data_IF_002089313858
#
_entry.id   IF_002089313858
#
_cell.length_a   1.000
_cell.length_b   1.000
_cell.length_c   1.000
_cell.angle_alpha   90.00
_cell.angle_beta   90.00
_cell.angle_gamma   90.00
#
_symmetry.space_group_name_H-M   'P 1'
#
loop_
_entity.id
_entity.type
_entity.pdbx_description
1 polymer ?
#
# COMPACT_ATOMS: atom_id res chain seq x y z
N UNK A 1 3.93 16.40 16.12
CA UNK A 1 2.47 16.95 16.16
C UNK A 1 2.43 18.53 15.51
N UNK A 2 2.92 18.91 16.24
CA UNK A 2 2.68 20.70 16.28
C UNK A 2 2.82 21.14 14.61
N UNK A 3 3.77 20.92 14.21
CA UNK A 3 3.93 21.31 12.92
C UNK A 3 2.54 20.39 11.94
N UNK A 4 2.56 19.07 11.95
CA UNK A 4 1.29 18.69 11.62
C UNK A 4 -0.14 19.17 11.21
N UNK A 5 -0.61 19.40 12.87
CA UNK A 5 -2.13 20.69 13.08
C UNK A 5 -1.85 21.69 12.30
N UNK A 6 -0.71 22.39 12.76
CA UNK A 6 -0.62 23.59 11.81
C UNK A 6 -0.70 23.69 10.67
N UNK A 7 -0.03 22.69 9.45
CA UNK A 7 -0.44 22.13 8.12
C UNK A 7 -1.76 21.93 7.70
N UNK A 8 -2.10 21.16 8.66
CA UNK A 8 -4.12 20.89 8.57
C UNK A 8 -4.56 22.18 9.02
N UNK A 9 -4.30 23.24 9.46
CA UNK A 9 -5.07 24.55 9.96
C UNK A 9 -5.08 25.09 8.96
N UNK A 10 -4.16 25.01 7.52
CA UNK A 10 -4.01 26.06 6.75
C UNK A 10 -5.17 25.71 5.60
N UNK A 11 -5.84 26.57 5.03
CA UNK A 11 -7.05 26.15 4.01
C UNK A 11 -6.28 26.83 2.57
N UNK A 12 -5.68 25.84 2.11
CA UNK A 12 -5.26 25.20 1.34
C UNK A 12 -5.51 24.53 0.30
N UNK A 13 -5.68 24.67 -0.75
CA UNK A 13 -6.32 23.30 -1.79
C UNK A 13 -5.50 21.97 -1.91
N UNK A 14 -4.11 22.06 -1.43
CA UNK A 14 -3.27 21.08 -2.03
C UNK A 14 -2.23 20.79 -0.75
N UNK A 15 -2.30 19.82 0.08
CA UNK A 15 -1.52 19.66 1.47
C UNK A 15 -0.61 18.83 0.47
N UNK A 16 0.60 18.88 1.32
CA UNK A 16 1.71 17.75 0.78
C UNK A 16 2.22 17.12 2.03
N UNK A 17 2.34 16.02 2.83
CA UNK A 17 3.37 15.42 3.84
C UNK A 17 4.41 14.44 3.48
N UNK A 18 5.80 14.66 3.62
CA UNK A 18 6.85 14.33 3.49
C UNK A 18 7.23 13.41 4.74
N UNK A 19 6.93 12.13 5.08
CA UNK A 19 7.40 11.41 6.32
C UNK A 19 6.91 11.46 7.06
N UNK A 20 5.04 12.09 7.48
CA UNK A 20 4.56 12.56 8.84
C UNK A 20 4.47 11.86 9.79
N UNK A 21 4.95 10.77 9.91
CA UNK A 21 4.68 9.96 11.47
C UNK A 21 6.07 9.62 11.67
N UNK A 22 6.83 9.48 10.87
CA UNK A 22 8.54 9.41 11.43
C UNK A 22 8.57 9.67 12.44
N UNK A 23 9.21 8.91 13.47
CA UNK A 23 9.96 8.76 15.18
C UNK A 23 8.62 9.47 15.93
N UNK A 24 7.54 9.26 15.38
CA UNK A 24 6.06 9.46 16.35
C UNK A 24 5.61 7.89 16.90
N UNK A 25 5.10 8.13 18.05
CA UNK A 25 4.81 6.75 18.96
C UNK A 25 3.70 6.01 18.84
N UNK A 26 2.84 5.13 18.62
CA UNK A 26 2.18 4.98 18.08
C UNK A 26 0.48 5.60 18.60
N UNK A 27 0.71 6.25 19.89
CA UNK A 27 -0.60 7.21 19.85
C UNK A 27 -0.61 8.42 19.36
N UNK A 28 0.72 8.70 18.82
CA UNK A 28 0.28 9.77 18.05
C UNK A 28 0.45 9.81 16.65
N UNK A 29 0.53 8.53 16.25
CA UNK A 29 0.61 8.34 14.85
C UNK A 29 -1.05 8.27 14.23
N UNK A 30 -1.73 7.26 15.02
CA UNK A 30 -3.34 6.95 15.67
C UNK A 30 -3.75 8.45 15.22
N UNK A 31 -3.64 9.38 16.40
CA UNK A 31 -4.11 10.99 16.59
C UNK A 31 -3.50 11.72 14.84
N UNK A 32 -2.78 11.42 14.48
CA UNK A 32 -2.19 11.99 13.20
C UNK A 32 -3.14 12.03 11.99
N UNK A 33 -3.72 10.56 11.69
CA UNK A 33 -4.51 10.10 10.94
C UNK A 33 -5.76 10.04 11.33
N UNK A 34 -6.79 10.20 12.28
CA UNK A 34 -7.59 10.80 12.89
C UNK A 34 -8.05 12.59 12.48
N UNK A 35 -7.13 13.26 12.57
CA UNK A 35 -6.96 14.36 12.48
C UNK A 35 -7.00 14.63 10.30
N UNK A 36 -6.54 13.53 10.36
CA UNK A 36 -6.24 14.41 8.29
C UNK A 36 -7.41 13.47 8.07
N UNK A 37 -7.93 12.62 8.78
CA UNK A 37 -9.60 11.76 8.04
C UNK A 37 -10.45 13.00 8.12
N UNK A 38 -10.36 13.75 9.64
CA UNK A 38 -11.42 14.83 9.97
C UNK A 38 -10.94 15.97 9.02
N UNK A 39 -9.81 16.38 8.09
CA UNK A 39 -9.66 17.74 7.93
C UNK A 39 -10.18 17.09 6.32
N UNK A 40 -9.96 15.94 5.87
CA UNK A 40 -10.40 15.78 4.33
C UNK A 40 -11.64 15.51 4.48
N UNK A 41 -12.39 14.88 5.44
CA UNK A 41 -14.21 15.33 5.20
C UNK A 41 -14.30 16.33 5.76
N UNK A 42 -14.07 17.50 6.28
CA UNK A 42 -14.27 18.62 6.36
C UNK A 42 -13.62 19.92 5.11
N UNK A 43 -13.03 19.35 4.51
CA UNK A 43 -12.63 20.45 3.87
C UNK A 43 -12.35 19.85 2.02
N UNK A 44 -12.75 20.15 1.09
CA UNK A 44 -12.29 20.41 -0.50
C UNK A 44 -10.68 20.43 -0.76
N UNK A 45 -10.18 19.45 -0.36
CA UNK A 45 -8.96 19.48 -0.72
C UNK A 45 -7.79 18.59 -1.24
N UNK A 46 -6.97 18.51 -1.71
CA UNK A 46 -6.01 17.29 -2.23
C UNK A 46 -4.99 17.03 -1.01
N UNK A 47 -4.76 15.76 -0.69
CA UNK A 47 -3.65 15.58 0.26
C UNK A 47 -2.52 14.65 0.08
N UNK A 48 -1.79 14.97 0.09
CA UNK A 48 -0.39 13.72 -0.46
C UNK A 48 -0.01 13.84 0.65
N UNK A 49 0.71 12.14 0.79
CA UNK A 49 1.68 11.49 1.56
C UNK A 49 2.73 10.80 1.20
N UNK A 50 3.77 11.65 1.17
CA UNK A 50 5.17 10.79 0.55
C UNK A 50 5.40 9.70 1.82
N UNK A 51 5.47 8.51 1.69
CA UNK A 51 6.13 7.22 3.33
C UNK A 51 6.41 6.41 2.49
N UNK A 52 7.22 5.68 3.23
CA UNK A 52 7.81 4.26 3.04
C UNK A 52 6.52 3.24 4.14
N UNK A 53 5.67 3.96 5.20
CA UNK A 53 5.47 2.94 5.97
C UNK A 53 3.36 2.57 5.31
N UNK A 54 3.92 2.10 4.20
CA UNK A 54 2.48 1.67 3.27
C UNK A 54 1.16 0.95 4.16
N UNK A 55 1.77 0.31 5.19
CA UNK A 55 0.66 -0.51 5.90
C UNK A 55 -0.46 0.04 7.12
N UNK A 56 0.39 1.54 6.99
CA UNK A 56 -0.27 2.60 7.83
C UNK A 56 -1.16 3.44 7.36
N UNK A 57 -1.22 3.51 6.31
CA UNK A 57 -1.58 4.58 5.23
C UNK A 57 -3.30 3.98 4.33
N UNK A 58 -2.97 2.29 4.22
CA UNK A 58 -3.60 1.55 3.23
C UNK A 58 -5.37 1.50 3.70
N UNK A 59 -5.68 2.22 4.49
CA UNK A 59 -6.84 2.16 5.10
C UNK A 59 -7.49 3.46 4.80
N UNK A 60 -6.73 4.56 4.59
CA UNK A 60 -6.68 5.87 4.39
C UNK A 60 -6.95 6.53 3.11
N UNK A 61 -6.46 6.12 2.03
CA UNK A 61 -6.44 6.53 0.93
C UNK A 61 -6.70 5.92 -0.31
N UNK A 62 -6.86 7.13 -1.15
CA UNK A 62 -7.72 6.19 -2.68
C UNK A 62 -6.89 5.84 -3.53
N UNK A 63 -5.86 7.00 -3.78
CA UNK A 63 -4.80 6.59 -4.64
C UNK A 63 -3.68 6.29 -3.96
N UNK A 64 -2.33 5.10 -4.98
CA UNK A 64 -1.24 5.18 -5.13
C UNK A 64 -0.26 5.30 -6.28
N UNK A 65 0.42 6.28 -5.85
CA UNK A 65 1.69 6.23 -6.79
C UNK A 65 2.59 5.74 -6.09
N UNK A 66 3.15 4.76 -7.01
CA UNK A 66 4.78 4.15 -6.97
C UNK A 66 5.78 4.86 -7.38
N UNK A 67 7.08 5.35 -7.16
CA UNK A 67 7.53 6.10 -7.75
C UNK A 67 9.50 5.03 -7.36
N UNK A 68 10.02 4.83 -8.61
CA UNK A 68 11.62 4.12 -8.23
C UNK A 68 12.24 5.30 -9.38
N UNK A 69 13.25 5.10 -8.78
CA UNK A 69 14.42 6.10 -9.63
C UNK A 69 14.16 7.05 -10.55
N UNK A 70 12.99 8.25 -9.84
CA UNK A 70 12.64 9.01 -10.57
C UNK A 70 11.27 8.59 -11.26
N UNK A 71 11.20 7.53 -11.74
CA UNK A 71 9.59 7.16 -12.56
C UNK A 71 8.79 6.83 -11.72
N UNK A 72 7.61 7.21 -12.43
CA UNK A 72 6.30 6.66 -11.85
C UNK A 72 5.92 4.86 -12.51
N UNK A 73 6.15 3.70 -11.62
CA UNK A 73 6.03 2.32 -12.02
C UNK A 73 4.78 2.07 -11.62
N UNK A 74 3.89 2.73 -11.26
CA UNK A 74 2.56 2.28 -10.25
C UNK A 74 2.03 3.44 -10.13
N UNK A 75 0.62 3.50 -11.17
CA UNK A 75 -0.51 4.56 -10.55
C UNK A 75 -2.00 4.05 -10.68
N UNK A 76 -2.90 3.56 -9.54
CA UNK A 76 -4.10 3.02 -9.80
C UNK A 76 -4.58 3.49 -8.21
N UNK A 77 -5.88 2.90 -8.35
CA UNK A 77 -6.93 3.41 -7.11
C UNK A 77 -6.57 1.93 -5.92
N UNK A 78 -6.66 2.43 -4.68
CA UNK A 78 -6.66 0.93 -3.83
C UNK A 78 -7.48 0.16 -4.06
N UNK A 79 -8.53 0.37 -4.41
CA UNK A 79 -9.74 -0.38 -4.89
C UNK A 79 -9.62 -1.71 -5.76
N UNK A 80 -8.44 -0.75 -7.03
CA UNK A 80 -8.38 -1.91 -8.68
C UNK A 80 -6.84 -2.63 -7.89
N UNK A 81 -6.49 -1.88 -7.47
CA UNK A 81 -4.73 -2.77 -6.74
C UNK A 81 -5.56 -4.06 -5.88
N UNK A 82 -6.56 -4.16 -4.56
CA UNK A 82 -6.87 -4.73 -3.92
C UNK A 82 -7.67 -5.97 -4.54
N UNK A 83 -8.19 -5.78 -6.04
CA UNK A 83 -9.25 -6.67 -7.02
C UNK A 83 -7.88 -7.45 -7.56
N UNK A 84 -7.43 -6.94 -7.99
CA UNK A 84 -6.18 -7.57 -8.99
C UNK A 84 -4.60 -7.91 -8.57
N UNK A 85 -4.36 -7.48 -7.11
CA UNK A 85 -3.04 -7.71 -6.59
C UNK A 85 -3.50 -9.07 -5.71
N UNK A 86 -2.39 -10.37 -5.40
CA UNK A 86 -2.56 -11.19 -4.82
C UNK A 86 -1.48 -11.89 -4.35
N UNK A 87 -0.78 -12.36 -3.09
CA UNK A 87 -0.07 -13.47 -2.94
C UNK A 87 0.02 -14.99 -2.80
N UNK A 88 0.73 -15.87 -2.93
CA UNK A 88 1.08 -17.08 -3.51
C UNK A 88 2.41 -17.51 -2.37
N UNK A 89 1.96 -18.56 -1.68
CA UNK A 89 3.08 -18.58 -0.36
C UNK A 89 2.77 -20.19 -0.97
N UNK A 90 4.35 -21.09 -0.52
CA UNK A 90 4.60 -22.59 -1.00
C UNK A 90 5.87 -22.66 -0.91
N UNK A 91 5.91 -23.89 -1.20
CA UNK A 91 7.57 -24.40 -1.36
C UNK A 91 8.15 -23.59 -2.36
N UNK A 92 9.72 -23.31 -2.58
CA UNK A 92 10.03 -22.41 -3.58
C UNK A 92 10.11 -22.82 -4.60
N UNK A 93 10.45 -23.81 -5.20
CA UNK A 93 10.15 -24.19 -6.61
C UNK A 93 8.68 -24.21 -7.21
N UNK A 94 7.58 -25.10 -6.15
CA UNK A 94 6.30 -24.81 -6.35
C UNK A 94 5.25 -23.47 -6.99
N UNK A 95 5.79 -22.24 -6.33
CA UNK A 95 5.79 -20.96 -6.55
C UNK A 95 6.27 -20.45 -7.55
N UNK A 96 7.66 -20.69 -8.22
CA UNK A 96 8.22 -20.43 -9.14
C UNK A 96 7.52 -20.81 -10.22
N UNK A 97 7.66 -22.00 -10.12
CA UNK A 97 6.55 -22.84 -11.18
C UNK A 97 5.25 -21.79 -11.37
N UNK A 98 4.44 -21.81 -10.37
CA UNK A 98 3.34 -21.33 -10.38
C UNK A 98 3.16 -19.90 -11.02
N UNK A 99 4.30 -19.00 -10.97
CA UNK A 99 4.47 -17.81 -11.20
C UNK A 99 5.22 -17.53 -12.70
N UNK A 100 5.74 -18.58 -13.20
CA UNK A 100 6.72 -18.36 -14.42
C UNK A 100 5.56 -17.42 -15.60
N UNK A 101 4.22 -18.03 -15.76
CA UNK A 101 3.73 -16.80 -16.56
C UNK A 101 3.10 -15.67 -16.30
N UNK A 102 3.45 -15.17 -14.74
CA UNK A 102 2.46 -14.25 -13.87
C UNK A 102 3.43 -12.68 -13.99
N UNK A 103 2.81 -11.78 -13.58
CA UNK A 103 3.48 -10.78 -12.86
C UNK A 103 3.31 -10.67 -11.73
N UNK A 104 5.09 -10.77 -11.45
CA UNK A 104 5.40 -11.02 -10.32
C UNK A 104 6.02 -9.50 -9.98
N UNK A 105 5.45 -9.44 -8.89
CA UNK A 105 6.09 -7.77 -8.05
C UNK A 105 6.91 -7.85 -7.59
N UNK A 106 7.04 -8.75 -6.77
CA UNK A 106 7.92 -8.82 -5.34
C UNK A 106 8.09 -10.32 -5.05
N UNK A 107 9.09 -10.39 -3.98
CA UNK A 107 8.82 -11.95 -3.35
C UNK A 107 9.81 -11.95 -2.03
N UNK A 108 9.30 -13.02 -1.55
CA UNK A 108 9.81 -13.22 0.12
C UNK A 108 10.10 -14.53 0.05
N UNK A 109 11.49 -14.86 0.59
CA UNK A 109 11.80 -16.29 0.74
C UNK A 109 12.70 -16.25 1.77
N UNK A 110 11.95 -17.71 2.93
CA UNK A 110 12.49 -17.76 4.01
C UNK A 110 12.85 -19.50 4.12
N UNK A 111 14.32 -20.05 4.04
CA UNK A 111 14.54 -21.25 3.76
C UNK A 111 14.48 -21.78 2.47
N UNK A 112 13.35 -22.61 2.85
CA UNK A 112 12.71 -23.60 1.43
C UNK A 112 11.05 -22.83 1.21
N UNK A 113 10.60 -21.98 1.34
CA UNK A 113 9.30 -21.40 1.61
C UNK A 113 9.52 -19.78 1.20
N UNK A 114 8.70 -19.95 -0.48
CA UNK A 114 8.69 -18.58 -0.81
C UNK A 114 7.20 -17.79 -0.99
N UNK A 115 7.10 -16.65 -0.72
CA UNK A 115 5.78 -16.04 -0.84
C UNK A 115 6.14 -14.84 -2.01
N UNK A 116 5.28 -14.74 -2.97
CA UNK A 116 4.86 -14.00 -4.30
C UNK A 116 4.11 -12.95 -4.33
N UNK A 117 4.38 -11.97 -4.96
CA UNK A 117 3.22 -11.20 -4.71
C UNK A 117 3.29 -10.62 -6.47
N UNK A 118 1.88 -10.65 -6.94
CA UNK A 118 1.44 -11.00 -7.85
C UNK A 118 0.29 -9.95 -8.27
N UNK A 119 0.53 -8.97 -9.43
CA UNK A 119 -0.72 -8.18 -9.59
C UNK A 119 -1.16 -9.04 -11.20
N UNK A 120 -2.29 -9.26 -10.97
CA UNK A 120 -2.55 -9.69 -12.45
C UNK A 120 -4.45 -9.77 -12.24
N UNK A 121 -5.14 -9.90 -13.37
CA UNK A 121 -6.59 -10.22 -13.47
C UNK A 121 -6.66 -11.29 -13.06
N UNK A 122 -7.81 -11.23 -11.77
CA UNK A 122 -7.73 -12.95 -10.96
C UNK A 122 -9.20 -13.58 -12.22
N UNK A 123 -8.50 -14.18 -13.22
CA UNK A 123 -9.18 -14.58 -13.53
C UNK A 123 -9.51 -16.40 -13.81
N UNK A 124 -8.60 -16.93 -13.08
CA UNK A 124 -8.76 -18.33 -12.29
C UNK A 124 -7.60 -18.57 -11.18
N UNK A 125 -7.69 -18.46 -9.85
CA UNK A 125 -7.49 -18.97 -8.98
C UNK A 125 -7.66 -20.41 -8.79
N UNK A 126 -7.19 -21.30 -8.66
CA UNK A 126 -7.21 -23.13 -8.74
C UNK A 126 -7.29 -22.96 -7.16
N UNK A 127 -8.33 -23.53 -6.69
CA UNK A 127 -8.97 -23.85 -5.27
C UNK A 127 -8.21 -24.91 -5.08
N UNK A 128 -7.50 -25.85 -5.92
CA UNK A 128 -6.82 -26.98 -5.13
C UNK A 128 -5.22 -26.88 -5.16
N UNK A 129 -4.59 -26.12 -5.27
CA UNK A 129 -2.94 -26.17 -4.83
C UNK A 129 -2.88 -25.76 -3.46
N UNK A 130 -1.84 -26.60 -2.67
CA UNK A 130 -1.36 -26.52 -1.19
C UNK A 130 -0.97 -24.57 -0.94
N UNK A 131 -1.61 -23.57 -1.59
CA UNK A 131 -1.03 -22.12 -1.91
C UNK A 131 -2.03 -21.78 -0.55
N UNK A 132 -1.61 -20.64 0.13
CA UNK A 132 -2.20 -20.28 1.32
C UNK A 132 -2.77 -18.69 0.29
N UNK A 133 -3.94 -18.18 -0.11
CA UNK A 133 -4.08 -16.82 -1.21
C UNK A 133 -4.44 -15.85 -0.01
N UNK A 134 -4.13 -14.73 0.25
CA UNK A 134 -4.68 -13.91 1.01
C UNK A 134 -4.74 -12.35 0.02
N UNK A 135 -5.93 -11.60 -0.03
CA UNK A 135 -6.45 -10.74 -0.88
C UNK A 135 -5.50 -9.37 -0.42
#
# INVERSE_FOLDING_TARGET
>A
IFKLTAALSLNVPYVIFDEPVLGLDANHRELFYELLLQDFENNERTIIIATHLIEEVTNIIEEVVLIDHGKIILQDTVESLLETGYSVSGISHEVDQYCSDKNVIGHDELGNMKIAYILDNKTSIPRTAAFIFHP
#
